data_IF_703213128577
#
_entry.id   IF_703213128577
#
_cell.length_a   1.000
_cell.length_b   1.000
_cell.length_c   1.000
_cell.angle_alpha   90.00
_cell.angle_beta   90.00
_cell.angle_gamma   90.00
#
_symmetry.space_group_name_H-M   'P 1'
#
loop_
_entity.id
_entity.type
_entity.pdbx_description
1 polymer ?
#
# COMPACT_ATOMS: atom_id res chain seq x y z
N UNK A 1 -23.11 -4.69 -46.31
CA UNK A 1 -24.01 -3.87 -46.04
C UNK A 1 -23.20 -3.06 -44.68
N UNK A 2 -23.10 -1.94 -44.52
CA UNK A 2 -23.16 -0.60 -43.41
C UNK A 2 -21.92 -1.12 -42.54
N UNK A 3 -20.78 -0.71 -42.17
CA UNK A 3 -20.15 -0.37 -40.89
C UNK A 3 -21.31 0.86 -39.86
N UNK A 4 -20.90 0.43 -38.97
CA UNK A 4 -21.22 2.36 -38.23
C UNK A 4 -20.30 1.81 -36.88
N UNK A 5 -19.28 2.49 -37.00
CA UNK A 5 -18.39 3.24 -36.16
C UNK A 5 -19.28 4.25 -35.44
N UNK A 6 -19.18 4.41 -34.13
CA UNK A 6 -19.97 5.44 -33.49
C UNK A 6 -18.08 6.03 -32.55
N UNK A 7 -18.00 6.97 -33.36
CA UNK A 7 -17.05 8.11 -32.75
C UNK A 7 -17.98 9.19 -32.67
N UNK A 8 -17.64 10.14 -31.50
CA UNK A 8 -18.41 11.52 -31.16
C UNK A 8 -18.96 11.51 -29.92
N UNK A 9 -18.69 12.91 -29.47
CA UNK A 9 -17.68 13.43 -29.25
C UNK A 9 -18.26 14.65 -28.08
N UNK A 10 -17.04 14.99 -27.06
CA UNK A 10 -17.10 16.33 -26.24
C UNK A 10 -18.50 16.35 -25.29
N UNK A 11 -18.48 16.25 -24.13
CA UNK A 11 -18.95 17.69 -23.27
C UNK A 11 -17.70 17.89 -22.22
N UNK A 12 -17.13 18.83 -22.01
CA UNK A 12 -16.27 19.46 -20.81
C UNK A 12 -17.07 20.51 -19.99
N UNK A 13 -17.07 20.02 -18.67
CA UNK A 13 -17.67 20.57 -17.38
C UNK A 13 -16.81 20.86 -16.80
N UNK A 14 -15.95 22.22 -16.33
CA UNK A 14 -14.83 22.75 -15.74
C UNK A 14 -15.60 22.99 -14.54
N UNK A 15 -15.77 22.16 -13.12
CA UNK A 15 -15.96 23.05 -11.60
C UNK A 15 -14.64 23.44 -11.45
N UNK A 16 -14.41 24.51 -11.32
CA UNK A 16 -13.12 25.05 -10.05
C UNK A 16 -13.99 25.88 -9.04
N UNK A 17 -13.65 25.23 -7.92
CA UNK A 17 -13.75 25.64 -6.62
C UNK A 17 -12.45 26.07 -5.77
N UNK A 18 -12.49 27.33 -5.86
CA UNK A 18 -11.50 27.60 -5.28
C UNK A 18 -11.27 27.99 -3.73
N UNK A 19 -10.70 27.69 -2.77
CA UNK A 19 -9.69 28.13 -1.64
C UNK A 19 -10.70 28.48 -0.20
N UNK A 20 -10.41 27.66 0.55
CA UNK A 20 -9.83 28.21 2.07
C UNK A 20 -9.75 27.18 2.70
N UNK A 21 -8.30 27.63 3.29
CA UNK A 21 -7.62 28.30 4.36
C UNK A 21 -7.13 28.00 6.02
N UNK A 22 -6.49 26.96 6.17
CA UNK A 22 -5.62 26.89 7.14
C UNK A 22 -4.80 26.23 7.33
N UNK A 23 -3.73 27.21 7.56
CA UNK A 23 -2.25 26.65 7.62
C UNK A 23 -2.28 26.28 9.77
N UNK A 24 -2.37 25.40 10.00
CA UNK A 24 -2.26 25.27 11.46
C UNK A 24 -0.83 24.60 11.76
N UNK A 25 0.17 25.55 12.88
CA UNK A 25 1.57 25.90 12.28
C UNK A 25 2.15 24.82 12.82
N UNK A 26 3.10 24.40 12.67
CA UNK A 26 4.46 23.49 13.18
C UNK A 26 5.11 24.78 14.50
N UNK A 27 4.47 23.80 15.66
CA UNK A 27 4.85 24.97 16.84
C UNK A 27 6.14 23.88 17.42
N UNK A 28 7.24 24.33 17.33
CA UNK A 28 8.25 23.69 18.04
C UNK A 28 7.85 24.06 19.41
N UNK A 29 8.19 23.39 20.21
CA UNK A 29 8.18 23.85 21.64
C UNK A 29 9.27 22.98 22.30
N UNK A 30 10.10 23.68 22.38
CA UNK A 30 11.50 24.04 22.68
C UNK A 30 11.44 23.81 24.20
N UNK A 31 12.26 22.54 24.66
CA UNK A 31 12.54 22.55 26.11
C UNK A 31 13.12 23.96 27.03
N UNK A 32 11.90 24.38 27.98
CA UNK A 32 12.78 25.11 28.88
C UNK A 32 13.17 24.39 29.88
N UNK A 33 14.78 25.28 29.90
CA UNK A 33 15.18 25.15 31.50
C UNK A 33 16.32 26.45 30.97
N UNK A 34 15.47 27.19 32.38
CA UNK A 34 16.64 28.21 33.25
C UNK A 34 17.85 28.48 32.47
N UNK A 35 17.75 30.22 32.24
CA UNK A 35 18.56 31.11 33.14
C UNK A 35 19.99 30.78 33.35
N UNK A 36 21.16 31.47 32.93
CA UNK A 36 22.18 32.45 33.43
C UNK A 36 22.80 32.85 32.50
N UNK A 37 23.88 33.95 32.66
CA UNK A 37 24.82 34.50 32.47
C UNK A 37 25.65 34.41 30.98
N UNK A 38 26.32 35.60 30.82
CA UNK A 38 27.28 36.40 30.11
C UNK A 38 28.46 35.43 29.77
N UNK A 39 29.08 35.35 28.63
CA UNK A 39 30.54 35.49 28.17
C UNK A 39 31.11 35.75 26.38
N UNK A 40 31.26 36.42 25.83
CA UNK A 40 31.65 36.80 24.76
C UNK A 40 32.97 35.49 23.90
N UNK A 41 33.48 35.94 22.79
CA UNK A 41 32.93 35.27 21.38
C UNK A 41 33.75 34.16 20.94
N UNK A 42 33.63 33.52 20.14
CA UNK A 42 34.25 32.53 19.24
C UNK A 42 34.57 30.88 18.96
N UNK A 43 34.98 30.45 17.78
CA UNK A 43 34.49 29.06 17.54
C UNK A 43 36.04 27.98 17.72
N UNK A 44 36.15 26.69 17.53
CA UNK A 44 35.59 25.73 16.56
C UNK A 44 35.13 24.38 17.25
N UNK A 45 34.56 23.23 16.84
CA UNK A 45 35.38 22.21 16.19
C UNK A 45 35.15 21.23 17.31
N UNK A 46 34.55 20.25 17.45
CA UNK A 46 34.98 18.20 17.67
C UNK A 46 33.62 17.73 17.49
N UNK A 47 33.60 16.75 17.16
CA UNK A 47 32.96 15.81 16.34
C UNK A 47 32.53 14.85 17.54
N UNK A 48 31.38 14.84 17.61
CA UNK A 48 30.30 13.89 18.55
C UNK A 48 30.06 12.38 18.22
N UNK A 49 30.93 11.97 18.91
CA UNK A 49 31.01 10.24 19.11
C UNK A 49 30.04 10.18 20.10
N UNK A 50 28.85 9.34 20.34
CA UNK A 50 28.27 8.71 21.47
C UNK A 50 27.42 7.57 20.80
N UNK A 51 28.22 6.55 20.17
CA UNK A 51 27.66 4.79 19.93
C UNK A 51 27.01 4.59 21.46
N UNK A 52 26.00 4.60 21.72
CA UNK A 52 25.25 3.56 22.77
C UNK A 52 23.98 3.40 23.12
N UNK A 53 22.90 3.40 22.40
CA UNK A 53 21.64 3.05 23.10
C UNK A 53 21.32 1.44 21.99
N UNK A 54 21.16 0.58 22.81
CA UNK A 54 20.78 -0.55 23.69
C UNK A 54 19.65 -0.92 22.68
N UNK A 55 20.02 -1.67 21.68
CA UNK A 55 19.51 -3.06 20.77
C UNK A 55 18.14 -3.19 21.60
N UNK A 56 16.97 -2.83 21.27
CA UNK A 56 15.36 -3.53 21.38
C UNK A 56 15.73 -4.89 20.43
N UNK A 57 15.61 -5.90 21.14
CA UNK A 57 15.25 -7.32 20.29
C UNK A 57 14.34 -7.35 20.46
N UNK A 58 13.33 -7.43 18.94
CA UNK A 58 12.46 -7.51 18.89
C UNK A 58 11.88 -8.57 18.73
N UNK A 59 11.36 -9.61 19.41
CA UNK A 59 10.88 -10.63 19.50
C UNK A 59 10.79 -11.55 17.92
N UNK A 60 10.26 -12.74 17.27
CA UNK A 60 10.51 -13.06 16.35
C UNK A 60 9.16 -13.08 15.75
N UNK A 61 8.36 -11.69 15.92
CA UNK A 61 7.08 -11.55 14.84
C UNK A 61 7.48 -11.57 13.62
N UNK A 62 7.08 -12.65 12.75
CA UNK A 62 7.78 -13.19 11.35
C UNK A 62 7.31 -12.24 10.43
N UNK A 63 8.00 -10.97 10.16
CA UNK A 63 7.95 -9.89 9.46
C UNK A 63 7.37 -9.36 8.45
N UNK A 64 6.57 -9.06 8.15
CA UNK A 64 5.31 -9.30 6.51
C UNK A 64 7.02 -8.83 5.57
N UNK A 65 6.88 -9.82 4.62
CA UNK A 65 8.15 -9.78 3.02
C UNK A 65 8.24 -8.72 3.17
N UNK A 66 8.77 -7.39 2.30
CA UNK A 66 9.00 -6.21 1.49
C UNK A 66 8.31 -6.49 0.20
N UNK A 67 7.26 -5.78 -0.01
CA UNK A 67 6.55 -5.87 -1.32
C UNK A 67 6.32 -4.58 -2.22
N UNK A 68 5.94 -4.26 -2.67
CA UNK A 68 5.72 -2.66 -3.87
C UNK A 68 4.40 -3.31 -4.35
N UNK A 69 3.49 -2.16 -5.03
CA UNK A 69 2.32 -2.31 -5.37
C UNK A 69 2.91 -2.00 -6.96
N UNK A 70 3.02 -3.31 -7.73
CA UNK A 70 3.14 -2.89 -9.12
C UNK A 70 2.25 -2.21 -10.14
N UNK A 71 0.97 -2.99 -9.97
CA UNK A 71 -0.39 -2.86 -10.09
C UNK A 71 -1.46 -2.75 -9.60
N UNK A 72 -2.14 -1.65 -10.01
CA UNK A 72 -3.60 -1.62 -9.50
C UNK A 72 -4.16 -1.29 -9.78
N UNK A 73 -6.01 -2.30 -10.12
CA UNK A 73 -6.75 -1.90 -10.84
C UNK A 73 -8.03 -2.29 -10.30
N UNK A 74 -9.41 -0.60 -10.59
CA UNK A 74 -10.40 -1.39 -9.87
C UNK A 74 -11.01 -1.22 -11.71
N UNK A 75 -12.18 -2.40 -11.53
CA UNK A 75 -13.09 -2.47 -12.27
C UNK A 75 -14.82 -1.84 -11.69
N UNK A 76 -15.45 -1.72 -13.16
CA UNK A 76 -16.50 -0.83 -12.79
C UNK A 76 -17.63 -1.58 -12.10
N UNK A 77 -17.40 -3.38 -12.18
CA UNK A 77 -17.84 -4.44 -11.35
C UNK A 77 -17.51 -4.97 -10.16
N UNK A 78 -16.55 -4.23 -9.32
CA UNK A 78 -16.26 -3.93 -8.18
C UNK A 78 -15.13 -4.75 -8.27
N UNK A 79 -14.30 -5.38 -9.18
CA UNK A 79 -13.39 -5.97 -8.98
C UNK A 79 -12.17 -5.44 -8.77
N UNK A 80 -11.51 -5.58 -7.59
CA UNK A 80 -10.43 -5.15 -7.32
C UNK A 80 -8.67 -5.99 -7.79
N UNK A 81 -8.39 -5.23 -8.46
CA UNK A 81 -7.04 -6.56 -8.99
C UNK A 81 -5.61 -5.34 -8.73
N UNK A 82 -4.81 -6.70 -7.49
CA UNK A 82 -3.32 -6.05 -7.40
C UNK A 82 -2.16 -6.90 -7.68
N UNK A 83 -1.31 -6.44 -8.10
CA UNK A 83 -0.44 -7.13 -8.06
C UNK A 83 1.03 -6.66 -7.62
N UNK A 84 1.11 -7.30 -6.60
CA UNK A 84 2.36 -7.66 -5.75
C UNK A 84 3.76 -7.29 -6.03
N UNK A 85 4.80 -6.84 -6.35
CA UNK A 85 6.06 -7.24 -6.62
C UNK A 85 6.65 -7.35 -5.29
N UNK A 86 7.64 -8.35 -5.45
CA UNK A 86 8.58 -9.14 -4.20
C UNK A 86 9.71 -9.86 -4.42
N UNK A 87 11.19 -9.39 -3.38
CA UNK A 87 12.07 -10.54 -3.74
C UNK A 87 11.54 -11.62 -3.37
N UNK A 88 10.86 -11.97 -2.34
CA UNK A 88 10.54 -13.59 -2.04
C UNK A 88 10.38 -14.27 -2.66
N UNK A 89 10.42 -15.30 -2.73
CA UNK A 89 10.09 -17.10 -3.21
C UNK A 89 9.66 -17.99 -2.24
N UNK A 90 9.62 -17.29 -0.74
CA UNK A 90 8.92 -18.10 0.58
C UNK A 90 7.80 -18.12 0.31
N UNK A 91 7.17 -19.70 0.25
CA UNK A 91 5.53 -19.89 0.46
C UNK A 91 5.09 -19.38 1.24
N UNK A 92 5.26 -19.84 2.55
CA UNK A 92 4.77 -18.78 3.66
C UNK A 92 5.04 -17.23 3.58
N UNK A 93 5.69 -16.50 3.40
CA UNK A 93 5.94 -15.41 3.27
C UNK A 93 4.88 -14.63 1.99
N UNK A 94 4.45 -15.78 0.57
CA UNK A 94 4.15 -14.98 -0.54
C UNK A 94 2.81 -15.32 -0.08
N UNK A 95 2.03 -16.09 1.15
CA UNK A 95 1.00 -16.54 1.27
C UNK A 95 0.53 -15.10 1.88
N UNK A 96 1.10 -14.86 3.16
CA UNK A 96 0.85 -13.27 4.19
C UNK A 96 1.12 -12.27 2.96
N UNK A 97 1.60 -12.33 2.05
CA UNK A 97 1.25 -11.10 0.94
C UNK A 97 -0.18 -11.11 0.36
N UNK A 98 -0.35 -12.37 0.16
CA UNK A 98 -1.82 -12.51 -0.22
C UNK A 98 -2.61 -12.05 0.54
N UNK A 99 -2.87 -12.80 1.79
CA UNK A 99 -3.21 -12.58 3.01
C UNK A 99 -3.59 -11.08 3.22
N UNK A 100 -2.19 -10.37 3.12
CA UNK A 100 -2.54 -8.92 3.46
C UNK A 100 -3.40 -7.87 2.59
N UNK A 101 -2.56 -7.95 1.03
CA UNK A 101 -3.47 -7.87 0.31
C UNK A 101 -5.04 -8.11 0.18
N UNK A 102 -5.94 -8.97 0.39
CA UNK A 102 -6.88 -9.48 0.97
C UNK A 102 -7.38 -8.54 2.01
N UNK A 103 -6.49 -8.55 3.24
CA UNK A 103 -7.42 -7.86 4.21
C UNK A 103 -6.98 -6.16 3.64
N UNK A 104 -6.72 -5.43 3.17
CA UNK A 104 -6.35 -4.17 2.15
C UNK A 104 -8.06 -3.77 1.54
N UNK A 105 -8.29 -5.16 0.89
CA UNK A 105 -9.62 -5.60 0.21
C UNK A 105 -10.44 -4.79 1.00
N UNK A 106 -10.29 -5.37 2.51
CA UNK A 106 -11.96 -5.03 3.42
C UNK A 106 -11.92 -3.97 3.62
N UNK A 107 -11.02 -3.12 3.97
CA UNK A 107 -11.19 -1.99 4.29
C UNK A 107 -11.86 -1.03 3.50
N UNK A 108 -11.77 -1.63 1.96
CA UNK A 108 -12.13 -0.93 0.14
C UNK A 108 -13.62 -1.59 0.40
N UNK A 109 -14.35 -2.48 1.13
CA UNK A 109 -15.81 -3.15 1.13
C UNK A 109 -16.62 -2.16 0.70
N UNK A 110 -16.88 -1.10 0.88
CA UNK A 110 -18.05 -0.56 0.33
C UNK A 110 -18.13 -0.27 -0.78
N UNK A 111 -16.81 -0.59 -2.48
CA UNK A 111 -16.59 -0.15 -3.35
C UNK A 111 -16.33 -2.14 -4.01
N UNK A 112 -15.78 -2.53 -3.32
CA UNK A 112 -14.91 -3.78 -3.87
C UNK A 112 -15.97 -4.93 -3.06
N UNK A 113 -16.09 -6.24 -4.85
CA UNK A 113 -17.16 -7.07 -4.03
C UNK A 113 -16.12 -8.18 -3.89
N UNK A 114 -14.97 -7.67 -5.00
CA UNK A 114 -14.15 -9.28 -4.71
C UNK A 114 -12.58 -8.71 -5.05
N UNK A 115 -11.42 -9.57 -4.14
CA UNK A 115 -10.20 -8.99 -5.00
C UNK A 115 -9.51 -10.26 -5.64
N UNK A 116 -8.56 -9.81 -6.22
CA UNK A 116 -7.86 -10.70 -7.30
C UNK A 116 -6.20 -10.43 -6.98
N UNK A 117 -5.67 -11.08 -6.35
CA UNK A 117 -4.06 -10.35 -6.21
C UNK A 117 -3.21 -11.66 -7.01
N UNK A 118 -2.37 -10.89 -7.59
CA UNK A 118 -1.21 -11.47 -8.23
C UNK A 118 0.23 -11.27 -7.63
N UNK A 119 1.53 -12.44 -7.48
CA UNK A 119 2.32 -11.55 -6.53
C UNK A 119 3.28 -11.93 -7.68
N UNK A 120 4.18 -11.73 -7.91
CA UNK A 120 5.21 -11.76 -9.00
C UNK A 120 6.68 -11.12 -8.21
N UNK A 121 8.08 -11.55 -8.69
CA UNK A 121 8.99 -11.22 -8.92
C UNK A 121 9.42 -9.79 -9.56
N UNK A 122 10.09 -8.95 -8.62
CA UNK A 122 10.63 -7.48 -8.56
C UNK A 122 11.63 -7.41 -9.96
N UNK A 123 12.36 -8.57 -9.99
CA UNK A 123 13.57 -8.80 -11.19
C UNK A 123 12.52 -9.72 -12.61
N UNK A 124 11.44 -9.96 -12.55
CA UNK A 124 10.70 -10.48 -13.90
C UNK A 124 9.44 -10.77 -13.51
N UNK A 125 8.66 -9.83 -13.91
CA UNK A 125 7.26 -9.33 -13.87
C UNK A 125 6.70 -10.14 -14.79
N UNK A 126 6.68 -11.15 -16.00
CA UNK A 126 5.93 -12.22 -16.60
C UNK A 126 6.18 -13.27 -15.48
N UNK A 127 6.82 -13.62 -15.05
CA UNK A 127 6.50 -15.46 -13.86
C UNK A 127 5.93 -14.34 -12.69
N UNK A 128 4.73 -15.29 -12.53
CA UNK A 128 3.60 -15.36 -10.73
C UNK A 128 4.26 -16.11 -10.63
N UNK A 129 4.37 -15.68 -9.37
CA UNK A 129 5.02 -16.31 -8.40
C UNK A 129 3.44 -17.26 -7.42
N UNK A 130 2.63 -16.25 -7.00
CA UNK A 130 1.28 -17.26 -6.63
C UNK A 130 0.28 -16.27 -6.88
N UNK A 131 -1.23 -16.61 -7.22
CA UNK A 131 -2.30 -15.98 -6.93
C UNK A 131 -2.75 -16.22 -5.51
N UNK A 132 -3.97 -15.29 -5.39
CA UNK A 132 -5.07 -15.24 -4.68
C UNK A 132 -6.16 -14.47 -4.48
N UNK A 133 -7.25 -14.90 -4.56
CA UNK A 133 -8.42 -14.21 -4.55
C UNK A 133 -9.68 -14.59 -3.04
N UNK A 134 -10.31 -13.75 -2.91
CA UNK A 134 -11.16 -13.33 -1.56
C UNK A 134 -12.50 -12.70 -2.44
N UNK A 135 -14.02 -13.07 -2.00
CA UNK A 135 -15.13 -12.47 -2.04
C UNK A 135 -15.40 -11.67 -0.91
N UNK A 136 -15.66 -10.47 -0.82
CA UNK A 136 -16.19 -9.45 0.42
C UNK A 136 -17.84 -9.72 0.26
N UNK A 137 -18.02 -9.83 -0.93
CA UNK A 137 -20.01 -9.60 -1.19
C UNK A 137 -20.42 -10.98 -2.23
N UNK A 138 -21.47 -11.04 -1.66
CA UNK A 138 -22.72 -12.18 -3.09
C UNK A 138 -21.97 -12.16 -4.28
N UNK A 139 -21.81 -10.86 -4.83
CA UNK A 139 -21.88 -11.05 -6.06
C UNK A 139 -20.60 -11.01 -6.00
N UNK A 140 -19.02 -10.85 -5.06
CA UNK A 140 -17.81 -11.43 -5.16
C UNK A 140 -17.50 -13.05 -5.37
N UNK A 141 -18.55 -13.80 -4.61
CA UNK A 141 -18.46 -15.77 -4.61
C UNK A 141 -19.39 -15.72 -5.90
N UNK A 142 -19.85 -15.09 -6.89
CA UNK A 142 -19.75 -15.30 -8.19
C UNK A 142 -18.97 -15.05 -8.85
N UNK A 143 -18.16 -14.01 -8.72
CA UNK A 143 -16.85 -13.67 -9.62
C UNK A 143 -16.11 -14.33 -9.12
N UNK A 144 -15.64 -14.94 -8.06
CA UNK A 144 -14.56 -15.61 -7.63
C UNK A 144 -14.70 -16.98 -7.57
N UNK A 145 -16.02 -17.20 -7.81
CA UNK A 145 -15.54 -18.90 -6.93
C UNK A 145 -15.82 -19.43 -5.58
N UNK A 146 -15.25 -18.47 -4.82
CA UNK A 146 -15.11 -18.71 -3.86
C UNK A 146 -16.03 -18.29 -2.88
N UNK A 147 -15.98 -18.94 -1.26
CA UNK A 147 -16.40 -18.38 -0.30
C UNK A 147 -16.91 -17.20 0.16
N UNK A 148 -17.53 -15.86 0.43
CA UNK A 148 -17.03 -14.88 1.25
C UNK A 148 -16.05 -15.08 2.54
N UNK A 149 -15.37 -13.82 2.10
CA UNK A 149 -13.99 -14.07 3.31
C UNK A 149 -13.14 -14.91 3.27
N UNK A 150 -13.19 -16.31 2.00
CA UNK A 150 -12.43 -16.76 2.42
C UNK A 150 -11.11 -16.37 1.22
N UNK A 151 -10.04 -16.50 1.76
CA UNK A 151 -8.97 -16.47 1.25
C UNK A 151 -8.42 -17.48 0.71
N UNK A 152 -8.49 -17.50 -0.89
CA UNK A 152 -7.61 -18.74 -1.59
C UNK A 152 -6.60 -18.28 -1.83
N UNK A 153 -5.28 -19.36 -1.97
CA UNK A 153 -4.32 -19.00 -2.14
C UNK A 153 -3.18 -20.22 -2.98
N UNK A 154 -3.08 -19.95 -4.22
CA UNK A 154 -2.26 -20.49 -4.83
C UNK A 154 -0.85 -19.87 -5.76
N UNK A 155 0.22 -21.67 -5.59
CA UNK A 155 1.32 -21.01 -5.54
C UNK A 155 1.28 -21.92 -6.89
N UNK A 156 1.92 -20.81 -7.63
CA UNK A 156 2.24 -21.13 -9.43
C UNK A 156 3.98 -21.16 -9.31
N UNK A 157 3.83 -22.47 -10.13
CA UNK A 157 5.34 -23.51 -10.66
C UNK A 157 5.58 -23.63 -11.57
#
# INVERSE_FOLDING_TARGET
MKRRKLLFNQTRFIIVALVAGSLVGIIYTGNKDSQIADEVPSPPSITSSAERLTSFSPSPEAQMPEYEITEERMDDSGIWHVTLGTLTVNQQELKKLVQHACSIALTKSQIVNSVFVDVVQNDNSSSKLATGKMALTSTGEAQTGSKKLEVSFQLNR
#
